data_IF_082346301750
#
_entry.id   IF_082346301750
#
_cell.length_a   1.000
_cell.length_b   1.000
_cell.length_c   1.000
_cell.angle_alpha   90.00
_cell.angle_beta   90.00
_cell.angle_gamma   90.00
#
_symmetry.space_group_name_H-M   'P 1'
#
loop_
_entity.id
_entity.type
_entity.pdbx_description
1 polymer ?
#
# COMPACT_ATOMS: atom_id res chain seq x y z
N UNK A 1 14.55 23.01 -16.34
CA UNK A 1 14.42 22.30 -17.64
C UNK A 1 14.21 20.45 -16.93
N UNK A 2 15.08 20.48 -16.18
CA UNK A 2 14.91 18.52 -15.53
C UNK A 2 13.89 18.33 -15.07
N UNK A 3 12.83 19.23 -13.97
CA UNK A 3 11.50 18.74 -13.71
C UNK A 3 10.41 18.94 -14.67
N UNK A 4 10.64 18.57 -16.29
CA UNK A 4 9.61 18.87 -17.32
C UNK A 4 9.61 17.28 -17.48
N UNK A 5 10.86 16.77 -18.07
CA UNK A 5 11.19 15.32 -18.13
C UNK A 5 10.75 14.17 -17.63
N UNK A 6 10.93 13.90 -16.10
CA UNK A 6 10.29 13.14 -15.10
C UNK A 6 8.87 13.38 -15.24
N UNK A 7 8.18 14.40 -15.25
CA UNK A 7 6.87 14.39 -15.96
C UNK A 7 5.80 13.92 -17.19
N UNK A 8 6.28 13.43 -17.50
CA UNK A 8 5.73 12.80 -19.17
C UNK A 8 5.15 11.31 -18.67
N UNK A 9 4.19 11.37 -19.01
CA UNK A 9 3.50 9.75 -19.08
C UNK A 9 4.68 8.58 -19.31
N UNK A 10 5.35 8.96 -20.14
CA UNK A 10 5.81 8.03 -21.04
C UNK A 10 7.26 7.78 -20.06
N UNK A 11 7.75 8.80 -19.14
CA UNK A 11 9.06 8.76 -18.18
C UNK A 11 8.12 8.07 -17.02
N UNK A 12 7.42 8.52 -16.67
CA UNK A 12 6.70 7.58 -15.73
C UNK A 12 5.98 6.18 -15.59
N UNK A 13 6.06 5.88 -16.48
CA UNK A 13 5.98 4.03 -17.20
C UNK A 13 7.65 3.81 -17.09
N UNK A 14 8.48 4.52 -17.39
CA UNK A 14 9.69 3.75 -17.43
C UNK A 14 10.33 3.79 -16.17
N UNK A 15 10.05 5.01 -15.64
CA UNK A 15 10.69 4.74 -14.13
C UNK A 15 9.70 3.43 -13.45
N UNK A 16 8.46 3.52 -13.69
CA UNK A 16 7.45 2.96 -13.01
C UNK A 16 8.11 1.23 -13.49
N UNK A 17 8.41 1.07 -14.54
CA UNK A 17 9.12 -0.35 -15.00
C UNK A 17 10.02 -0.54 -14.34
N UNK A 18 11.28 0.18 -14.40
CA UNK A 18 12.52 0.61 -13.46
C UNK A 18 12.46 0.06 -12.16
N UNK A 19 11.81 0.60 -11.43
CA UNK A 19 11.50 0.61 -10.12
C UNK A 19 10.91 -1.06 -9.94
N UNK A 20 9.75 -1.45 -10.91
CA UNK A 20 9.60 -3.15 -10.56
C UNK A 20 10.59 -4.26 -10.60
N UNK A 21 11.63 -3.64 -11.87
CA UNK A 21 12.43 -4.45 -12.36
C UNK A 21 13.30 -4.47 -11.52
N UNK A 22 14.00 -3.65 -10.50
CA UNK A 22 14.83 -3.17 -9.66
C UNK A 22 14.23 -3.83 -8.40
N UNK A 23 13.04 -3.41 -8.20
CA UNK A 23 12.73 -4.39 -6.56
C UNK A 23 12.86 -6.02 -6.82
N UNK A 24 12.02 -6.48 -8.43
CA UNK A 24 12.17 -7.63 -8.65
C UNK A 24 13.80 -8.28 -8.29
N UNK A 25 14.77 -7.56 -8.67
CA UNK A 25 16.19 -7.94 -8.55
C UNK A 25 16.70 -7.97 -7.29
N UNK A 26 16.33 -7.00 -6.62
CA UNK A 26 16.61 -7.47 -5.04
C UNK A 26 15.99 -8.67 -4.39
N UNK A 27 14.56 -9.07 -4.97
CA UNK A 27 14.05 -9.83 -4.78
C UNK A 27 14.35 -11.59 -5.02
N UNK A 28 14.98 -10.84 -6.33
CA UNK A 28 15.97 -12.50 -6.59
C UNK A 28 17.15 -12.61 -6.09
N UNK A 29 17.97 -11.35 -5.39
CA UNK A 29 19.20 -11.37 -4.73
C UNK A 29 18.94 -11.57 -3.10
N UNK A 30 18.16 -11.65 -2.51
CA UNK A 30 18.11 -11.35 -1.36
C UNK A 30 17.51 -12.38 -0.73
N UNK A 31 17.24 -12.91 0.56
CA UNK A 31 17.02 -13.53 1.69
C UNK A 31 15.70 -13.31 2.09
N UNK A 32 14.86 -13.71 2.18
CA UNK A 32 13.68 -13.26 2.98
C UNK A 32 13.18 -14.44 3.74
N UNK A 33 12.76 -14.02 5.38
CA UNK A 33 12.22 -14.63 6.14
C UNK A 33 11.30 -13.79 6.62
N UNK A 34 10.07 -14.41 6.70
CA UNK A 34 8.78 -14.41 7.43
C UNK A 34 8.48 -14.57 9.15
N UNK A 35 8.00 -13.38 9.98
CA UNK A 35 7.74 -13.86 10.98
C UNK A 35 6.32 -13.77 11.50
N UNK A 36 5.34 -14.43 11.86
CA UNK A 36 5.22 -15.84 11.69
C UNK A 36 6.35 -16.59 10.41
N UNK A 37 6.61 -18.17 10.69
CA UNK A 37 7.49 -18.73 9.16
C UNK A 37 6.16 -19.18 8.55
N UNK A 38 4.82 -19.47 9.15
CA UNK A 38 4.23 -19.78 8.48
C UNK A 38 2.43 -18.64 8.29
N UNK A 39 3.10 -17.54 7.63
CA UNK A 39 2.03 -16.53 7.29
C UNK A 39 1.02 -16.43 6.84
N UNK A 40 0.65 -17.54 5.78
CA UNK A 40 -0.37 -17.91 5.48
C UNK A 40 -1.75 -18.79 5.94
N UNK A 41 -0.88 -19.63 7.17
CA UNK A 41 -2.12 -20.71 8.03
C UNK A 41 -2.41 -19.12 9.21
N UNK A 42 -1.35 -18.15 9.45
CA UNK A 42 -1.87 -17.03 10.69
C UNK A 42 -2.16 -16.09 10.52
N UNK A 43 -2.28 -15.91 8.89
CA UNK A 43 -4.01 -15.02 8.61
C UNK A 43 -5.13 -15.63 7.55
N UNK A 44 -5.07 -16.80 7.39
CA UNK A 44 -6.17 -17.58 6.19
C UNK A 44 -7.59 -16.97 7.07
N UNK A 45 -7.83 -17.19 8.12
CA UNK A 45 -9.34 -17.10 9.04
C UNK A 45 -9.55 -15.11 8.70
N UNK A 46 -8.45 -14.56 8.35
CA UNK A 46 -8.67 -13.12 8.71
C UNK A 46 -8.70 -12.40 7.61
N UNK A 47 -8.48 -13.32 6.34
CA UNK A 47 -9.07 -13.08 4.78
C UNK A 47 -10.12 -12.13 4.68
N UNK A 48 -10.55 -10.91 4.14
CA UNK A 48 -9.85 -10.31 3.65
C UNK A 48 -9.39 -9.34 4.72
N UNK A 49 -8.13 -8.02 5.07
CA UNK A 49 -7.85 -7.93 6.03
C UNK A 49 -7.12 -6.55 5.77
N UNK A 50 -6.92 -5.55 6.96
CA UNK A 50 -5.80 -4.58 6.91
C UNK A 50 -4.59 -4.43 6.74
N UNK A 51 -3.51 -4.73 6.39
CA UNK A 51 -2.28 -4.73 6.40
C UNK A 51 -2.01 -3.66 6.58
N UNK A 52 -1.10 -2.94 8.00
CA UNK A 52 -0.92 -1.87 8.16
C UNK A 52 0.71 -1.89 8.68
N UNK A 53 0.63 -0.95 8.36
CA UNK A 53 2.96 -0.67 8.08
C UNK A 53 3.07 1.18 8.62
N UNK A 54 3.98 1.04 8.79
CA UNK A 54 4.94 2.41 8.78
C UNK A 54 5.04 2.88 7.89
N UNK A 55 5.38 4.07 7.02
CA UNK A 55 6.29 4.65 5.84
C UNK A 55 7.77 4.31 6.29
N UNK A 56 7.95 4.43 4.79
CA UNK A 56 9.27 3.33 4.65
C UNK A 56 9.82 1.87 4.58
N UNK A 57 8.72 1.70 5.07
CA UNK A 57 8.42 -0.38 4.79
C UNK A 57 7.77 -0.80 3.45
N UNK A 58 7.20 -0.14 3.37
CA UNK A 58 6.26 -0.43 2.05
C UNK A 58 6.70 -1.03 0.64
N UNK A 59 8.26 -0.87 0.30
CA UNK A 59 8.88 -0.93 -0.91
C UNK A 59 9.54 -2.68 -1.31
N UNK A 60 9.85 -3.20 0.32
CA UNK A 60 9.63 -4.39 0.02
C UNK A 60 8.63 -5.37 -0.05
N UNK A 61 7.39 -4.68 0.87
CA UNK A 61 6.45 -5.42 0.92
C UNK A 61 5.24 -6.56 -0.06
N UNK A 62 5.54 -6.22 -1.03
CA UNK A 62 4.49 -6.70 -2.03
C UNK A 62 5.42 -8.46 -2.21
N UNK A 63 6.89 -8.51 -1.69
CA UNK A 63 7.27 -9.59 -1.59
C UNK A 63 6.98 -10.86 -0.60
N UNK A 64 6.92 -10.02 0.55
CA UNK A 64 6.15 -10.72 1.81
C UNK A 64 4.71 -10.56 1.76
N UNK A 65 4.09 -10.57 0.40
CA UNK A 65 2.99 -10.91 0.34
C UNK A 65 2.61 -12.39 0.23
N UNK A 66 1.33 -13.08 1.46
CA UNK A 66 1.33 -14.69 1.61
C UNK A 66 0.78 -14.46 0.35
N UNK A 67 0.69 -16.54 -0.22
CA UNK A 67 -0.29 -16.82 -1.05
C UNK A 67 -1.55 -16.75 -1.50
N UNK A 68 -2.00 -16.85 0.37
CA UNK A 68 -3.21 -16.62 0.23
C UNK A 68 -4.19 -16.02 0.18
N UNK A 69 -3.38 -14.52 0.19
CA UNK A 69 -3.33 -13.54 0.16
C UNK A 69 -3.52 -12.90 -1.55
N UNK A 70 -4.57 -13.42 -2.20
CA UNK A 70 -4.37 -13.43 -3.57
C UNK A 70 -4.63 -12.63 -4.46
N UNK A 71 -5.78 -11.36 -3.44
CA UNK A 71 -6.28 -9.85 -3.86
C UNK A 71 -5.27 -8.88 -2.99
N UNK A 72 -4.44 -7.77 -3.26
CA UNK A 72 -4.14 -6.79 -2.81
C UNK A 72 -4.82 -5.67 -3.42
N UNK A 73 -5.03 -4.94 -2.65
CA UNK A 73 -5.45 -3.17 -3.17
C UNK A 73 -4.28 -2.41 -1.86
N UNK A 74 -3.65 -0.92 -2.48
CA UNK A 74 -2.60 -0.56 -1.76
C UNK A 74 -2.85 1.07 -1.58
N UNK A 75 -3.44 1.94 -0.81
CA UNK A 75 -3.82 3.22 -0.81
C UNK A 75 -2.47 3.89 -1.21
N UNK A 76 -2.66 4.86 -2.42
CA UNK A 76 -1.53 5.51 -2.93
C UNK A 76 -1.36 6.44 -3.29
N UNK A 77 -0.65 7.91 -2.76
CA UNK A 77 -0.93 9.40 -2.68
C UNK A 77 -1.63 9.76 -4.07
N UNK A 78 -2.21 10.56 -3.97
CA UNK A 78 -2.53 11.48 -5.68
C UNK A 78 -1.41 12.68 -5.88
N UNK A 79 -0.22 12.92 -4.95
CA UNK A 79 0.55 13.31 -5.79
C UNK A 79 1.73 12.70 -6.89
N UNK A 80 1.99 13.46 -7.26
CA UNK A 80 2.75 13.55 -9.29
C UNK A 80 3.95 12.66 -8.65
N UNK A 81 4.75 12.42 -7.77
CA UNK A 81 5.75 11.53 -7.61
C UNK A 81 5.19 10.17 -7.39
N UNK A 82 4.31 10.15 -6.62
CA UNK A 82 3.28 8.94 -6.47
C UNK A 82 3.31 8.43 -7.74
N UNK A 83 3.01 8.70 -8.56
CA UNK A 83 2.68 7.57 -9.72
C UNK A 83 3.41 6.74 -10.45
N UNK A 84 4.71 6.63 -10.52
CA UNK A 84 5.59 5.42 -10.51
C UNK A 84 5.29 4.18 -9.93
N UNK A 85 4.67 5.17 -7.95
CA UNK A 85 4.55 3.68 -7.61
C UNK A 85 3.61 3.21 -7.34
N UNK A 86 2.16 3.79 -8.02
CA UNK A 86 0.93 3.39 -8.33
C UNK A 86 1.43 2.44 -9.85
N UNK A 87 2.19 2.55 -10.73
CA UNK A 87 2.62 2.06 -11.77
C UNK A 87 3.18 0.81 -11.24
N UNK A 88 4.44 0.60 -10.42
CA UNK A 88 5.04 -0.41 -9.98
C UNK A 88 3.94 -1.10 -9.22
N UNK A 89 3.34 -1.19 -8.68
CA UNK A 89 2.36 -1.30 -7.99
C UNK A 89 1.56 -2.20 -8.52
N UNK A 90 0.94 -1.66 -9.62
CA UNK A 90 0.10 -2.58 -10.43
C UNK A 90 0.75 -3.74 -11.11
N UNK A 91 2.19 -3.22 -11.70
CA UNK A 91 3.02 -4.68 -12.63
C UNK A 91 3.12 -5.44 -11.83
N UNK A 92 3.64 -5.26 -10.39
CA UNK A 92 3.55 -6.26 -9.19
C UNK A 92 1.68 -6.73 -8.85
N UNK A 93 1.13 -6.74 -9.51
CA UNK A 93 -0.05 -7.62 -9.64
C UNK A 93 -0.92 -7.10 -8.52
N UNK A 94 -0.74 -5.55 -8.03
CA UNK A 94 -1.12 -4.74 -6.99
C UNK A 94 -2.38 -3.72 -7.40
N UNK A 95 -3.45 -3.63 -6.88
CA UNK A 95 -4.16 -2.54 -7.35
C UNK A 95 -4.16 -0.92 -6.36
N UNK A 96 -3.98 -0.39 -7.24
CA UNK A 96 -3.33 1.16 -6.77
C UNK A 96 -4.38 1.72 -6.86
N UNK A 97 -5.03 2.28 -5.32
CA UNK A 97 -6.30 3.21 -4.63
C UNK A 97 -5.79 4.75 -4.43
N UNK A 98 -6.22 5.26 -5.43
CA UNK A 98 -5.40 6.54 -5.38
C UNK A 98 -6.10 7.66 -4.17
N UNK A 99 -5.59 7.61 -3.12
CA UNK A 99 -6.02 8.75 -2.12
C UNK A 99 -4.88 9.13 -1.17
N UNK A 100 -5.12 10.04 -0.44
CA UNK A 100 -4.75 10.16 0.88
C UNK A 100 -5.14 10.34 2.19
N UNK A 101 -4.94 9.91 3.14
CA UNK A 101 -5.43 10.12 4.50
C UNK A 101 -4.85 11.32 5.13
N UNK A 102 -6.10 12.60 5.81
CA UNK A 102 -5.45 13.49 6.33
C UNK A 102 -6.36 13.95 7.50
N UNK A 103 -5.96 14.93 8.19
CA UNK A 103 -6.75 15.51 9.72
C UNK A 103 -7.96 15.79 9.50
N UNK A 104 -8.65 15.68 10.49
CA UNK A 104 -10.21 16.17 9.73
C UNK A 104 -10.39 17.53 9.60
N UNK A 105 -9.45 18.00 10.31
CA UNK A 105 -9.64 19.75 10.54
C UNK A 105 -8.89 20.57 9.50
N UNK A 106 -8.25 19.75 8.45
CA UNK A 106 -8.18 20.58 7.07
C UNK A 106 -9.15 19.56 6.02
N UNK A 107 -10.53 20.10 6.35
CA UNK A 107 -11.69 19.78 5.17
C UNK A 107 -11.70 19.40 3.71
N UNK A 108 -10.01 19.21 3.30
CA UNK A 108 -9.93 19.36 1.86
C UNK A 108 -8.89 18.84 1.29
N UNK A 109 -8.26 17.60 1.67
CA UNK A 109 -7.47 16.95 1.05
C UNK A 109 -8.39 16.33 0.24
N UNK A 110 -8.01 16.57 -1.15
CA UNK A 110 -9.10 15.97 -2.64
C UNK A 110 -8.41 14.70 -2.88
N UNK A 111 -9.55 13.73 -2.16
CA UNK A 111 -9.35 12.35 -2.61
C UNK A 111 -9.37 11.30 -1.36
N UNK A 112 -9.43 11.91 0.25
CA UNK A 112 -9.21 10.76 1.02
C UNK A 112 -10.93 10.21 1.60
N UNK A 113 -12.29 10.81 1.06
CA UNK A 113 -13.51 10.12 1.01
C UNK A 113 -13.66 9.12 -0.19
N UNK A 114 -13.03 9.42 -1.51
CA UNK A 114 -13.29 8.36 -2.42
C UNK A 114 -12.41 7.11 -2.60
N UNK A 115 -11.30 7.60 -1.82
CA UNK A 115 -10.16 6.50 -1.63
C UNK A 115 -10.87 5.37 -0.53
N UNK A 116 -11.57 6.24 0.35
CA UNK A 116 -11.95 5.23 1.57
C UNK A 116 -13.10 4.27 1.24
N UNK A 117 -14.01 4.93 0.15
CA UNK A 117 -14.63 4.11 -0.28
C UNK A 117 -14.61 3.13 -1.34
N UNK A 118 -13.51 3.54 -2.18
CA UNK A 118 -12.62 2.43 -2.94
C UNK A 118 -12.31 1.35 -2.31
N UNK A 119 -11.11 1.42 -0.88
CA UNK A 119 -10.73 0.08 0.15
C UNK A 119 -11.75 -0.36 0.27
N UNK A 120 -12.91 0.37 1.35
CA UNK A 120 -13.87 -0.33 1.57
C UNK A 120 -14.73 -1.81 -0.10
N UNK A 121 -15.03 -0.95 -1.04
CA UNK A 121 -15.38 -1.58 -2.38
C UNK A 121 -14.15 -2.51 -2.28
N UNK A 122 -13.14 -3.04 -2.23
CA UNK A 122 -11.88 -3.72 -2.52
C UNK A 122 -11.91 -4.85 -1.22
N UNK A 123 -12.17 -4.31 0.17
CA UNK A 123 -12.72 -5.24 1.13
C UNK A 123 -13.82 -5.82 1.11
N UNK A 124 -14.75 -5.39 0.20
CA UNK A 124 -16.06 -6.08 0.41
C UNK A 124 -16.10 -7.12 -0.79
N UNK A 125 -14.92 -7.06 -1.94
CA UNK A 125 -15.06 -7.89 -2.88
C UNK A 125 -14.17 -9.08 -2.85
N UNK A 126 -13.57 -8.88 -1.23
CA UNK A 126 -12.32 -10.48 -0.92
C UNK A 126 -11.37 -9.94 -1.44
N UNK A 127 -10.66 -8.58 -1.76
CA UNK A 127 -9.41 -8.26 -1.67
C UNK A 127 -9.08 -7.41 -0.23
N UNK A 128 -7.45 -7.86 0.37
CA UNK A 128 -6.84 -7.24 1.26
C UNK A 128 -6.35 -5.89 1.01
N UNK A 129 -6.42 -5.13 1.65
CA UNK A 129 -5.80 -3.66 1.64
C UNK A 129 -4.50 -3.42 2.37
N UNK A 130 -3.89 -2.63 1.80
CA UNK A 130 -2.35 -2.30 2.25
C UNK A 130 -2.26 -1.01 2.47
N UNK A 131 -1.90 -0.29 3.57
CA UNK A 131 -1.74 0.88 3.89
C UNK A 131 -0.42 1.51 4.65
N UNK A 132 0.12 2.83 5.02
CA UNK A 132 0.65 3.36 5.80
C UNK A 132 -0.40 3.59 6.78
N UNK A 133 -0.20 3.48 8.20
CA UNK A 133 -1.07 3.71 9.64
C UNK A 133 -0.66 5.14 9.77
N UNK A 134 0.42 5.56 9.85
CA UNK A 134 1.30 6.51 10.54
C UNK A 134 0.54 8.08 9.10
N UNK A 135 0.24 9.29 10.22
CA UNK A 135 -0.19 10.36 9.58
C UNK A 135 1.22 11.23 8.96
N UNK A 136 0.66 12.28 8.14
CA UNK A 136 2.10 13.31 8.00
C UNK A 136 2.26 13.97 9.01
N UNK A 137 3.59 14.13 8.80
CA UNK A 137 4.12 14.88 9.79
C UNK A 137 4.30 13.79 11.52
N UNK A 138 3.89 13.10 11.66
CA UNK A 138 3.90 12.10 13.18
C UNK A 138 4.07 11.42 12.51
N UNK A 139 5.58 10.89 12.33
CA UNK A 139 5.68 9.02 12.28
C UNK A 139 5.33 8.62 13.40
N UNK A 140 5.23 6.75 13.20
CA UNK A 140 4.70 6.07 13.64
C UNK A 140 3.90 6.05 15.13
N UNK A 141 2.90 7.26 14.30
CA UNK A 141 1.64 7.53 15.14
C UNK A 141 0.00 7.43 14.20
N UNK A 142 -0.26 6.41 14.28
CA UNK A 142 -1.21 5.92 13.51
C UNK A 142 -2.82 6.87 13.61
N UNK A 143 -3.46 7.19 11.98
CA UNK A 143 -4.19 7.88 12.27
C UNK A 143 -5.84 7.18 11.97
N UNK A 144 -6.38 8.01 12.63
CA UNK A 144 -8.06 7.44 12.51
C UNK A 144 -8.34 6.73 11.47
N UNK A 145 -8.17 7.26 10.32
CA UNK A 145 -8.09 7.13 9.00
C UNK A 145 -8.36 5.51 8.99
N UNK A 146 -7.32 4.66 9.60
CA UNK A 146 -7.24 3.38 9.39
C UNK A 146 -7.93 2.26 10.49
N UNK A 147 -8.15 3.09 11.39
CA UNK A 147 -9.75 2.54 12.22
C UNK A 147 -10.78 2.74 11.83
N UNK A 148 -11.05 4.03 11.48
CA UNK A 148 -12.42 4.28 10.53
C UNK A 148 -12.77 3.21 9.12
N UNK A 149 -11.85 2.65 8.41
CA UNK A 149 -11.77 1.74 7.76
C UNK A 149 -12.00 0.56 8.44
N UNK A 150 -11.33 0.11 9.62
CA UNK A 150 -11.78 -1.25 10.56
C UNK A 150 -12.73 -1.60 10.80
N UNK A 151 -13.44 -0.23 11.06
CA UNK A 151 -14.67 -0.27 11.83
C UNK A 151 -15.98 -0.12 10.73
N UNK A 152 -15.42 0.55 9.76
CA UNK A 152 -16.99 0.38 9.00
C UNK A 152 -16.37 -0.92 7.69
N UNK A 153 -15.45 -1.41 7.49
CA UNK A 153 -15.42 -3.10 6.66
C UNK A 153 -15.60 -4.45 7.81
N UNK A 154 -15.34 -3.81 8.74
CA UNK A 154 -15.45 -5.24 9.84
C UNK A 154 -14.33 -6.03 9.98
N UNK A 155 -12.90 -5.28 9.38
CA UNK A 155 -12.19 -6.21 8.80
C UNK A 155 -10.94 -6.15 10.22
N UNK A 156 -10.28 -7.04 10.51
CA UNK A 156 -9.03 -6.52 11.30
C UNK A 156 -7.70 -6.33 10.35
N UNK A 157 -7.07 -5.44 11.69
CA UNK A 157 -5.84 -4.43 11.26
C UNK A 157 -4.72 -5.26 11.79
N UNK A 158 -4.26 -6.33 10.57
CA UNK A 158 -2.77 -6.44 10.58
C UNK A 158 -1.67 -5.75 10.59
N UNK A 159 -1.11 -5.43 11.87
CA UNK A 159 0.47 -4.94 11.94
C UNK A 159 1.23 -5.67 11.06
N UNK A 160 2.36 -5.21 10.09
CA UNK A 160 3.03 -5.41 8.96
C UNK A 160 4.30 -4.97 9.41
N UNK A 161 5.77 -4.92 9.32
CA UNK A 161 7.00 -4.63 9.01
C UNK A 161 8.10 -5.52 8.26
N UNK A 162 8.70 -4.67 7.67
CA UNK A 162 10.02 -5.08 6.34
C UNK A 162 11.63 -4.71 8.21
N UNK A 163 12.18 -5.85 8.22
CA UNK A 163 13.37 -5.54 9.05
C UNK A 163 14.11 -6.23 7.97
N UNK A 164 15.18 -5.12 8.10
CA UNK A 164 16.41 -5.99 7.72
C UNK A 164 16.95 -5.83 8.60
#
# INVERSE_FOLDING_TARGET
>A
MARRVGRSPWAQEAIGFGLAAYLSLVRATSRFTTVPEDVDAYIKDDLPLIAAMWHGQHLMMPFARPVTMDRLAVLISRHEDAGAQALAAERLGITAVRGSGGPADRGYYKGGAPAMRELLRQLEQGSSVAMTADVPKRARVAGMGIVTLAKLSGRPIVPTAAVM
#
